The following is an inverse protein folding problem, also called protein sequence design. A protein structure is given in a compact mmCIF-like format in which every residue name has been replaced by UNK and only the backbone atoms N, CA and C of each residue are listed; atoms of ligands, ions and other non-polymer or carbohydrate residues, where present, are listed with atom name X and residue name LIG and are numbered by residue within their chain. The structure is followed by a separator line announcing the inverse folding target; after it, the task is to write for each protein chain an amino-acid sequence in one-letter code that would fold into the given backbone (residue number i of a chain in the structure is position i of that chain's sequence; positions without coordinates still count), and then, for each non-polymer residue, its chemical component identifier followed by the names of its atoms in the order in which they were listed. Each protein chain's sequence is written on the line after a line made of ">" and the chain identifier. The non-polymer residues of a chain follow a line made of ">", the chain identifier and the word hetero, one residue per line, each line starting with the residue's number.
data_IF_081676662037
#
_entry.id   IF_081676662037
#
_cell.length_a   1.000
_cell.length_b   1.000
_cell.length_c   1.000
_cell.angle_alpha   90.00
_cell.angle_beta   90.00
_cell.angle_gamma   90.00
#
_symmetry.space_group_name_H-M   'P 1'
#
loop_
_entity.id
_entity.type
_entity.pdbx_description
1 polymer ?
#
# COMPACT_ATOMS: atom_id res chain seq x y z
N UNK A 1 2.31 -17.56 15.26
CA UNK A 1 1.60 -18.85 15.14
C UNK A 1 1.54 -18.82 13.50
N UNK A 2 2.38 -19.55 13.22
CA UNK A 2 2.15 -20.12 11.57
C UNK A 2 1.10 -21.41 11.23
N UNK A 3 -0.04 -20.92 10.84
CA UNK A 3 -0.79 -21.78 10.71
C UNK A 3 -0.54 -22.19 8.95
N UNK A 4 0.01 -23.26 8.80
CA UNK A 4 0.13 -24.28 7.69
C UNK A 4 -1.52 -24.67 7.60
N UNK A 5 -2.35 -24.52 6.93
CA UNK A 5 -3.28 -25.10 6.09
C UNK A 5 -2.30 -26.59 5.54
N UNK A 6 -2.65 -27.53 5.70
CA UNK A 6 -2.52 -28.64 5.03
C UNK A 6 -3.28 -28.76 3.65
N UNK A 7 -3.50 -28.00 2.57
CA UNK A 7 -4.82 -27.73 1.77
C UNK A 7 -4.36 -28.88 0.23
N UNK A 8 -5.25 -29.95 0.54
CA UNK A 8 -5.39 -30.97 -0.87
C UNK A 8 -5.80 -29.88 -2.49
N UNK A 9 -4.55 -30.53 -2.84
CA UNK A 9 -4.12 -29.58 -4.65
C UNK A 9 -4.94 -29.84 -5.44
N UNK A 10 -6.31 -29.81 -5.09
CA UNK A 10 -7.62 -29.15 -5.92
C UNK A 10 -8.61 -28.51 -5.41
N UNK A 11 -8.18 -27.79 -4.33
CA UNK A 11 -9.38 -26.83 -4.11
C UNK A 11 -8.34 -25.20 -4.76
N UNK A 12 -9.64 -24.63 -4.92
CA UNK A 12 -9.18 -23.17 -6.07
C UNK A 12 -8.02 -22.31 -4.41
N UNK A 13 -7.02 -22.01 -4.80
CA UNK A 13 -6.08 -21.22 -4.11
C UNK A 13 -7.13 -20.13 -3.52
N UNK A 14 -8.05 -19.81 -2.92
CA UNK A 14 -8.52 -18.59 -2.45
C UNK A 14 -7.52 -17.60 -1.88
N UNK A 15 -7.03 -16.73 -2.35
CA UNK A 15 -5.53 -15.60 -1.82
C UNK A 15 -6.13 -15.12 -0.92
N UNK A 16 -7.03 -14.53 -0.83
CA UNK A 16 -7.89 -13.43 -0.05
C UNK A 16 -8.51 -14.04 1.45
N UNK A 17 -8.80 -15.19 1.32
CA UNK A 17 -8.83 -15.68 2.68
C UNK A 17 -7.36 -15.96 3.17
N UNK A 18 -6.72 -16.19 2.14
CA UNK A 18 -5.30 -16.95 2.66
C UNK A 18 -4.32 -15.67 3.74
N UNK A 19 -4.83 -14.74 2.67
CA UNK A 19 -4.11 -13.71 3.27
C UNK A 19 -4.55 -12.76 4.62
N UNK A 20 -6.11 -13.04 4.40
CA UNK A 20 -6.84 -12.35 5.78
C UNK A 20 -6.52 -13.24 6.71
N UNK A 21 -6.40 -14.57 6.84
CA UNK A 21 -6.48 -15.68 7.92
C UNK A 21 -4.47 -15.58 8.47
N UNK A 22 -3.50 -15.02 7.26
CA UNK A 22 -2.19 -14.83 7.52
C UNK A 22 -1.83 -13.64 8.79
N UNK A 23 -3.03 -12.83 8.24
CA UNK A 23 -3.10 -11.43 9.15
C UNK A 23 -3.48 -11.47 10.69
N UNK A 24 -3.32 -12.48 11.33
CA UNK A 24 -3.31 -12.55 12.72
C UNK A 24 -2.61 -11.33 13.92
N UNK A 25 -2.68 -10.45 13.73
CA UNK A 25 -2.10 -9.14 14.32
C UNK A 25 -2.42 -9.30 15.68
N UNK A 26 -1.65 -9.53 16.75
CA UNK A 26 -1.05 -9.62 18.04
C UNK A 26 -1.65 -8.40 18.89
N UNK A 27 -2.41 -8.30 20.14
CA UNK A 27 -2.82 -7.32 20.73
C UNK A 27 -1.62 -6.18 20.95
N UNK A 28 -0.78 -6.81 20.71
CA UNK A 28 1.07 -6.11 21.10
C UNK A 28 1.41 -5.77 19.92
N UNK A 29 1.43 -6.00 18.31
CA UNK A 29 1.42 -5.67 17.59
C UNK A 29 0.55 -4.79 16.73
N UNK A 30 -0.75 -4.78 17.64
CA UNK A 30 -1.83 -3.69 17.13
C UNK A 30 -1.50 -2.21 17.97
N UNK A 31 -1.05 -2.56 19.18
CA UNK A 31 -0.41 -1.62 20.39
C UNK A 31 0.45 -0.38 19.17
N UNK A 32 1.18 -1.33 19.18
CA UNK A 32 2.96 -0.91 18.24
C UNK A 32 2.39 -0.22 17.30
N UNK A 33 1.06 -0.34 15.84
CA UNK A 33 0.91 0.10 15.01
C UNK A 33 0.07 1.75 15.35
N UNK A 34 -0.44 1.23 16.75
CA UNK A 34 -1.57 2.50 16.75
C UNK A 34 -0.70 3.77 17.74
N UNK A 35 0.03 3.09 18.70
CA UNK A 35 0.11 4.23 19.78
C UNK A 35 2.00 4.54 20.07
N UNK A 36 2.67 3.30 18.91
CA UNK A 36 4.26 3.51 18.69
C UNK A 36 4.24 4.33 18.13
N UNK A 37 3.75 4.28 16.92
CA UNK A 37 3.76 5.25 15.40
C UNK A 37 4.10 6.84 16.09
N UNK A 38 3.03 6.95 17.63
CA UNK A 38 2.93 8.53 17.66
C UNK A 38 3.91 8.76 18.63
N UNK A 39 5.06 7.89 19.57
CA UNK A 39 5.81 7.88 20.72
C UNK A 39 7.09 7.45 20.07
N UNK A 40 8.00 8.83 19.63
CA UNK A 40 9.10 8.36 19.44
C UNK A 40 10.01 7.54 20.95
N UNK A 41 9.54 7.00 21.44
CA UNK A 41 10.11 6.40 22.89
C UNK A 41 11.29 5.63 22.43
N UNK A 42 10.77 4.90 21.87
CA UNK A 42 11.91 3.68 20.86
C UNK A 42 12.18 3.81 19.59
N UNK A 43 13.44 4.48 19.38
CA UNK A 43 13.97 4.49 17.66
C UNK A 43 13.70 3.48 17.11
N UNK A 44 12.63 2.90 17.01
CA UNK A 44 12.23 1.21 16.24
C UNK A 44 11.27 1.71 14.93
N UNK A 45 11.82 1.51 13.97
CA UNK A 45 11.49 2.46 12.86
C UNK A 45 10.86 0.77 12.16
N UNK A 46 9.66 0.97 11.78
CA UNK A 46 8.65 0.12 11.24
C UNK A 46 9.84 0.07 9.87
N UNK A 47 10.32 -1.60 9.75
CA UNK A 47 10.86 -1.82 8.34
C UNK A 47 9.98 -1.94 6.96
N UNK A 48 8.76 -1.40 7.16
CA UNK A 48 7.99 -0.90 6.13
C UNK A 48 7.47 0.17 6.57
N UNK A 49 7.37 1.32 5.57
CA UNK A 49 7.39 2.59 5.29
C UNK A 49 5.94 2.73 4.52
N UNK A 50 4.90 3.43 4.88
CA UNK A 50 4.21 3.88 4.71
C UNK A 50 4.01 4.82 3.06
N UNK A 51 3.93 4.95 1.87
CA UNK A 51 4.19 5.73 1.20
C UNK A 51 2.87 6.64 0.49
N UNK A 52 3.08 7.37 0.55
CA UNK A 52 1.89 8.57 0.18
C UNK A 52 1.43 8.40 -1.24
N UNK A 53 0.66 7.41 -1.91
CA UNK A 53 0.38 7.76 -3.09
C UNK A 53 -0.88 8.90 -3.83
N UNK A 54 -1.28 9.55 -2.44
CA UNK A 54 -2.79 10.34 -2.88
C UNK A 54 -2.48 11.65 -2.27
N UNK A 55 -2.07 12.46 -2.37
CA UNK A 55 -2.47 14.16 -1.95
C UNK A 55 -3.80 14.30 -1.30
N UNK A 56 -3.64 14.95 0.11
CA UNK A 56 -4.84 14.53 1.24
C UNK A 56 -5.64 15.47 0.02
N UNK A 57 -6.82 15.36 -0.18
CA UNK A 57 -8.00 15.86 -0.66
C UNK A 57 -7.58 15.92 -2.73
N UNK A 58 -6.62 15.67 -3.09
CA UNK A 58 -6.32 15.41 -4.45
C UNK A 58 -6.38 14.78 -4.96
N UNK A 59 -6.70 13.69 -5.03
CA UNK A 59 -7.28 12.12 -6.01
C UNK A 59 -8.46 11.18 -5.21
N UNK A 60 -9.53 12.19 -4.88
CA UNK A 60 -10.84 11.65 -5.18
C UNK A 60 -11.29 11.73 -5.94
N UNK A 61 -11.86 10.32 -6.73
CA UNK A 61 -12.68 10.42 -7.60
C UNK A 61 -13.95 9.56 -7.41
N UNK A 62 -14.78 10.16 -7.91
CA UNK A 62 -16.12 9.87 -7.97
C UNK A 62 -16.55 9.16 -9.08
N UNK A 63 -17.18 7.54 -8.82
CA UNK A 63 -17.61 7.02 -9.71
C UNK A 63 -19.25 7.03 -10.12
N UNK A 64 -19.53 7.09 -11.22
CA UNK A 64 -21.19 7.17 -11.72
C UNK A 64 -21.02 6.50 -13.19
N UNK A 65 -22.57 6.11 -13.18
CA UNK A 65 -22.77 4.49 -13.98
C UNK A 65 -21.81 5.34 -15.70
N UNK A 66 -21.80 6.45 -15.97
CA UNK A 66 -21.58 7.28 -17.47
C UNK A 66 -19.98 7.46 -17.11
N UNK A 67 -19.31 7.58 -15.95
CA UNK A 67 -18.06 7.97 -15.73
C UNK A 67 -17.20 6.65 -15.74
N UNK A 68 -17.65 5.98 -15.08
CA UNK A 68 -16.58 4.68 -14.62
C UNK A 68 -16.07 4.16 -15.99
N UNK A 69 -16.14 4.15 -17.28
CA UNK A 69 -15.55 3.73 -17.94
C UNK A 69 -14.12 4.70 -18.38
N UNK A 70 -14.57 5.90 -18.39
CA UNK A 70 -13.36 6.95 -18.88
C UNK A 70 -12.63 7.01 -18.10
N UNK A 71 -13.49 6.87 -16.76
CA UNK A 71 -12.01 6.97 -15.44
C UNK A 71 -11.17 6.19 -15.28
N UNK A 72 -11.55 4.48 -15.84
CA UNK A 72 -11.07 3.44 -15.50
C UNK A 72 -9.92 3.25 -16.78
N UNK A 73 -10.47 3.83 -17.91
CA UNK A 73 -9.35 4.13 -19.11
C UNK A 73 -8.18 5.16 -18.68
N UNK A 74 -8.61 6.04 -18.23
CA UNK A 74 -7.30 7.34 -17.80
C UNK A 74 -8.20 8.05 -16.11
N UNK A 75 -7.16 7.32 -15.10
CA UNK A 75 -7.09 7.35 -13.86
C UNK A 75 -6.40 8.70 -14.16
N UNK A 76 -6.55 9.61 -12.80
CA UNK A 76 -6.03 10.74 -12.64
C UNK A 76 -4.44 10.31 -12.44
N UNK A 77 -3.79 11.16 -12.42
CA UNK A 77 -2.05 10.91 -12.12
C UNK A 77 -2.09 11.17 -10.81
N UNK A 78 -1.21 9.97 -10.39
CA UNK A 78 -1.58 10.23 -8.30
C UNK A 78 0.00 9.95 -8.19
N UNK A 79 0.84 10.86 -6.90
CA UNK A 79 2.06 11.49 -6.60
C UNK A 79 3.26 10.14 -6.95
N UNK A 80 2.66 8.79 -7.34
CA UNK A 80 3.59 7.92 -7.54
C UNK A 80 3.26 7.67 -9.28
N UNK A 81 2.26 7.76 -9.66
CA UNK A 81 2.42 7.55 -11.19
C UNK A 81 3.17 8.56 -11.95
N UNK A 82 3.43 10.03 -10.73
CA UNK A 82 3.95 11.06 -11.26
C UNK A 82 5.27 10.94 -10.94
N UNK A 83 6.43 10.31 -10.11
CA UNK A 83 7.33 9.94 -9.83
C UNK A 83 7.38 8.73 -10.21
N UNK A 84 6.88 8.02 -11.47
CA UNK A 84 7.42 7.21 -12.53
C UNK A 84 8.01 7.56 -13.58
N UNK A 85 7.16 8.46 -14.41
CA UNK A 85 7.33 9.83 -15.24
C UNK A 85 8.32 10.36 -15.40
N UNK A 86 8.66 10.65 -13.88
CA UNK A 86 9.94 11.45 -13.79
C UNK A 86 10.91 11.00 -13.36
N UNK A 87 10.76 9.42 -13.13
CA UNK A 87 12.33 8.76 -13.15
C UNK A 87 12.74 8.47 -14.99
N UNK A 88 11.32 8.15 -15.84
CA UNK A 88 11.59 7.59 -16.86
C UNK A 88 12.36 8.99 -17.87
N UNK A 89 12.10 10.32 -17.50
CA UNK A 89 12.41 11.69 -18.23
C UNK A 89 14.04 11.93 -17.61
N UNK A 90 13.97 11.93 -16.19
CA UNK A 90 15.33 12.39 -15.27
C UNK A 90 16.15 11.09 -14.84
N UNK A 91 17.66 11.21 -15.35
CA UNK A 91 18.36 9.96 -14.95
C UNK A 91 18.87 10.31 -13.65
N UNK A 92 18.37 11.46 -13.11
CA UNK A 92 18.92 11.78 -11.87
C UNK A 92 17.98 11.54 -10.74
N UNK A 93 16.92 11.17 -11.19
CA UNK A 93 15.41 10.81 -10.06
C UNK A 93 15.79 9.11 -10.34
N UNK A 94 15.98 8.73 -10.81
CA UNK A 94 16.09 7.02 -10.76
C UNK A 94 17.27 6.75 -9.59
N UNK A 95 18.08 8.17 -9.04
CA UNK A 95 18.64 7.72 -7.95
C UNK A 95 17.96 7.78 -6.74
N UNK A 96 17.02 8.55 -6.64
CA UNK A 96 16.10 9.03 -5.34
C UNK A 96 15.36 7.70 -5.03
N UNK A 97 15.17 7.57 -3.65
CA UNK A 97 13.90 7.08 -3.17
C UNK A 97 12.72 7.73 -2.83
N UNK A 98 11.53 6.68 -3.53
CA UNK A 98 10.28 7.70 -3.24
C UNK A 98 9.80 8.65 -2.14
N UNK A 99 10.33 8.54 -1.03
CA UNK A 99 10.72 9.35 0.34
C UNK A 99 11.44 10.90 0.54
N UNK A 100 12.39 10.69 -0.71
CA UNK A 100 13.49 12.09 -1.26
C UNK A 100 12.86 12.91 -1.43
N UNK A 101 11.87 12.58 -2.32
CA UNK A 101 11.27 13.29 -3.67
C UNK A 101 10.28 13.94 -2.53
#
# INVERSE_FOLDING_TARGET
>A
MAVFGVENTTASNDEVTQYQLGHFISSNEAVWRITCISFSIHERYSTVVHLAVHLENGQRVYFTSENVLARAMSPPPTTLTEFFTLCRNDTFARTLLYSEI
#
